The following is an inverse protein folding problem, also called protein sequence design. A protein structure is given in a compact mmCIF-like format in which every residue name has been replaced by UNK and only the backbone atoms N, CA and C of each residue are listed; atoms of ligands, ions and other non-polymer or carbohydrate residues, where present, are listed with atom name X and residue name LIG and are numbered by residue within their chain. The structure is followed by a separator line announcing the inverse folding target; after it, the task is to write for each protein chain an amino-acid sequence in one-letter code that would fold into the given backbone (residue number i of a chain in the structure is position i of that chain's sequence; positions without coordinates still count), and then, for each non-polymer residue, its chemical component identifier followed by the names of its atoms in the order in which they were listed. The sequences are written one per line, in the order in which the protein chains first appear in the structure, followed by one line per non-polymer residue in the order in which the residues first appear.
data_IF_538589289180
#
_entry.id   IF_538589289180
#
_cell.length_a   1.000
_cell.length_b   1.000
_cell.length_c   1.000
_cell.angle_alpha   90.00
_cell.angle_beta   90.00
_cell.angle_gamma   90.00
#
_symmetry.space_group_name_H-M   'P 1'
#
loop_
_entity.id
_entity.type
_entity.pdbx_description
1 polymer ?
#
# COMPACT_ATOMS: atom_id res chain seq x y z
N UNK A 1 13.22 26.86 -24.62
CA UNK A 1 12.26 26.44 -23.37
C UNK A 1 11.81 25.13 -23.90
N UNK A 2 11.55 24.12 -22.76
CA UNK A 2 11.96 23.04 -23.20
C UNK A 2 10.35 22.38 -22.68
N UNK A 3 9.61 21.80 -23.22
CA UNK A 3 8.00 21.61 -23.15
C UNK A 3 8.28 20.21 -22.90
N UNK A 4 7.87 19.83 -21.81
CA UNK A 4 7.99 18.41 -20.63
C UNK A 4 6.77 17.64 -21.72
N UNK A 5 7.08 16.62 -22.26
CA UNK A 5 5.80 16.22 -22.56
C UNK A 5 5.39 14.60 -21.69
N UNK A 6 4.16 14.57 -21.26
CA UNK A 6 3.38 13.71 -20.86
C UNK A 6 3.22 12.57 -21.89
N UNK A 7 4.15 11.56 -21.98
CA UNK A 7 4.13 10.62 -23.24
C UNK A 7 3.21 9.40 -22.61
N UNK A 8 1.89 9.20 -23.20
CA UNK A 8 1.26 8.09 -22.74
C UNK A 8 1.92 7.36 -23.83
N UNK A 9 3.11 6.27 -23.22
CA UNK A 9 3.56 5.25 -24.08
C UNK A 9 2.83 3.98 -24.19
N UNK A 10 2.62 3.42 -25.52
CA UNK A 10 2.51 2.46 -26.04
C UNK A 10 2.95 0.81 -24.82
N UNK A 11 1.99 -0.21 -24.68
CA UNK A 11 2.27 -1.16 -23.88
C UNK A 11 3.35 -2.06 -24.05
N UNK A 12 4.07 -1.65 -24.85
CA UNK A 12 5.53 -2.64 -25.41
C UNK A 12 6.75 -1.95 -24.30
N UNK A 13 6.86 -0.84 -24.08
CA UNK A 13 7.88 -0.60 -23.29
C UNK A 13 7.55 -0.62 -21.50
N UNK A 14 6.24 -0.53 -20.99
CA UNK A 14 6.16 -1.18 -20.26
C UNK A 14 6.46 -2.27 -19.49
N UNK A 15 6.18 -3.74 -20.24
CA UNK A 15 7.12 -4.70 -20.09
C UNK A 15 8.24 -4.57 -19.79
N UNK A 16 9.08 -3.59 -20.34
CA UNK A 16 10.50 -3.55 -19.90
C UNK A 16 11.12 -3.24 -18.52
N UNK A 17 10.09 -1.65 -18.31
CA UNK A 17 10.36 -1.32 -16.64
C UNK A 17 9.50 -2.32 -15.74
N UNK A 18 8.57 -3.44 -15.96
CA UNK A 18 8.36 -4.53 -15.04
C UNK A 18 9.23 -5.64 -15.04
N UNK A 19 10.26 -5.83 -15.95
CA UNK A 19 11.38 -6.70 -15.41
C UNK A 19 12.39 -6.24 -14.40
N UNK A 20 12.69 -5.17 -14.09
CA UNK A 20 13.97 -4.75 -13.60
C UNK A 20 13.50 -4.31 -12.06
N UNK A 21 12.18 -3.48 -11.54
CA UNK A 21 11.92 -2.96 -10.23
C UNK A 21 11.06 -4.02 -9.59
N UNK A 22 12.35 -4.42 -7.81
CA UNK A 22 11.45 -5.43 -7.23
C UNK A 22 10.05 -4.35 -5.99
N UNK A 23 9.64 -5.04 -5.82
CA UNK A 23 8.95 -4.89 -4.80
C UNK A 23 9.37 -4.41 -3.40
N UNK A 24 9.67 -3.33 -2.68
CA UNK A 24 10.51 -2.64 -1.58
C UNK A 24 10.10 -2.91 -0.55
N UNK A 25 8.24 -2.34 -0.43
CA UNK A 25 7.16 -2.63 0.38
C UNK A 25 6.32 -2.50 -0.07
N UNK A 26 4.87 -3.20 0.44
CA UNK A 26 3.41 -3.07 0.68
C UNK A 26 2.98 -2.46 1.86
N UNK A 27 1.99 -1.52 1.54
CA UNK A 27 1.59 -0.91 2.50
C UNK A 27 -0.14 -0.78 2.16
N UNK A 28 -0.60 -1.68 3.29
CA UNK A 28 -1.98 -2.08 3.39
C UNK A 28 -3.12 -1.74 4.19
N UNK A 29 -3.74 -1.41 4.64
CA UNK A 29 -5.10 -0.79 5.28
C UNK A 29 -4.75 -0.03 6.04
N UNK A 30 -4.49 -0.17 7.45
CA UNK A 30 -4.54 1.07 8.84
C UNK A 30 -3.20 0.60 9.22
N UNK A 31 -2.39 1.81 8.86
CA UNK A 31 -1.30 1.27 7.97
C UNK A 31 -0.03 -0.68 8.54
N UNK A 32 -0.28 -1.30 7.63
CA UNK A 32 0.30 -2.34 7.91
C UNK A 32 1.48 -2.46 6.40
N UNK A 33 2.70 -2.86 7.06
CA UNK A 33 3.86 -2.98 5.69
C UNK A 33 4.37 -4.09 6.05
N UNK A 34 4.79 -4.58 4.88
CA UNK A 34 5.21 -5.67 4.55
C UNK A 34 6.43 -5.68 3.93
N UNK A 35 8.04 -5.63 4.15
CA UNK A 35 9.05 -5.37 3.47
C UNK A 35 9.64 -6.62 2.77
N UNK A 36 10.54 -6.37 2.00
CA UNK A 36 11.33 -7.47 1.12
C UNK A 36 11.76 -8.78 2.14
N UNK A 37 12.08 -8.55 3.02
CA UNK A 37 12.29 -9.95 3.79
C UNK A 37 10.83 -11.20 4.47
N UNK A 38 9.61 -10.02 3.90
CA UNK A 38 8.55 -10.98 4.83
C UNK A 38 7.59 -10.09 5.99
N UNK A 39 8.78 -9.60 6.72
CA UNK A 39 8.12 -9.07 7.77
C UNK A 39 7.27 -8.26 7.83
N UNK A 40 5.94 -8.17 8.81
CA UNK A 40 4.91 -7.57 8.72
C UNK A 40 5.04 -6.48 9.81
N UNK A 41 4.36 -5.70 9.51
CA UNK A 41 4.54 -4.59 11.27
C UNK A 41 3.76 -3.78 11.18
N UNK A 42 2.74 -3.61 12.16
CA UNK A 42 1.66 -3.11 12.22
C UNK A 42 1.89 -0.92 13.10
N UNK A 43 1.74 0.24 12.49
CA UNK A 43 2.20 1.05 13.09
C UNK A 43 1.20 2.14 13.59
N UNK A 44 0.48 2.82 13.80
CA UNK A 44 -0.40 3.46 14.21
C UNK A 44 0.02 4.94 14.31
N UNK A 45 -0.55 6.02 13.53
CA UNK A 45 0.01 7.32 13.38
C UNK A 45 -1.03 7.94 12.60
N UNK A 46 -1.42 9.03 12.06
CA UNK A 46 -2.00 10.13 11.50
C UNK A 46 -1.25 11.01 11.07
N UNK A 47 0.33 10.92 10.75
CA UNK A 47 1.31 12.00 9.74
C UNK A 47 1.61 11.87 8.55
N UNK A 48 2.25 12.87 8.14
CA UNK A 48 2.74 12.23 6.93
C UNK A 48 4.48 11.98 6.88
N UNK A 49 4.93 10.59 6.38
CA UNK A 49 6.26 9.97 6.54
C UNK A 49 6.47 9.75 5.08
N UNK A 50 8.19 10.10 5.64
CA UNK A 50 9.07 9.19 4.06
C UNK A 50 9.01 7.68 4.18
N UNK A 51 8.42 7.09 3.05
CA UNK A 51 8.75 5.69 2.60
C UNK A 51 10.10 5.51 1.97
N UNK A 52 10.29 6.24 1.11
CA UNK A 52 11.56 6.17 0.17
C UNK A 52 12.30 7.35 0.04
N UNK A 53 13.68 7.81 -0.44
CA UNK A 53 14.49 8.67 -0.55
C UNK A 53 15.11 8.94 -1.19
N UNK A 54 15.42 9.09 -2.21
CA UNK A 54 16.99 9.76 -3.00
C UNK A 54 17.09 11.28 -2.94
N UNK A 55 18.68 11.25 -2.72
CA UNK A 55 18.90 12.83 -2.79
C UNK A 55 20.36 12.39 -3.72
N UNK A 56 20.42 13.09 -4.75
CA UNK A 56 21.92 13.43 -5.54
C UNK A 56 22.19 14.98 -5.47
N UNK A 57 22.98 14.63 -4.65
CA UNK A 57 23.97 15.97 -4.21
C UNK A 57 24.63 16.72 -5.79
N UNK A 58 24.95 16.29 -6.35
CA UNK A 58 25.27 17.10 -7.23
C UNK A 58 23.96 17.70 -8.22
N UNK A 59 22.53 17.13 -8.51
CA UNK A 59 21.13 17.46 -8.95
C UNK A 59 20.22 17.38 -8.24
N UNK A 60 19.84 18.37 -7.55
CA UNK A 60 18.48 18.23 -6.32
C UNK A 60 17.17 17.96 -8.02
N UNK A 61 17.22 18.45 -8.70
CA UNK A 61 16.39 17.78 -9.56
C UNK A 61 16.20 16.54 -9.91
N UNK A 62 17.01 15.27 -9.85
CA UNK A 62 17.21 14.06 -10.19
C UNK A 62 16.78 13.58 -8.81
N UNK A 63 16.67 14.35 -7.62
CA UNK A 63 15.99 13.66 -6.38
C UNK A 63 14.74 13.38 -6.34
N UNK A 64 14.51 12.11 -5.71
CA UNK A 64 13.02 11.87 -5.53
C UNK A 64 12.60 11.55 -3.80
N UNK A 65 11.32 11.71 -3.75
CA UNK A 65 11.23 11.42 -2.43
C UNK A 65 9.46 10.63 -2.17
N UNK A 66 9.20 9.38 -1.87
CA UNK A 66 8.04 9.27 -1.84
C UNK A 66 7.16 9.53 -0.52
N UNK A 67 6.28 9.93 0.11
CA UNK A 67 5.20 10.06 0.72
C UNK A 67 4.27 10.01 0.94
N UNK A 68 3.69 8.89 2.57
CA UNK A 68 2.60 8.86 2.15
C UNK A 68 1.65 9.24 3.56
N UNK A 69 0.97 9.88 3.58
CA UNK A 69 -0.03 10.75 4.23
C UNK A 69 -1.19 9.34 5.04
N UNK A 70 -1.40 9.54 6.28
CA UNK A 70 -2.01 8.70 6.66
C UNK A 70 -3.05 9.57 7.49
N UNK A 71 -4.25 9.24 7.77
CA UNK A 71 -5.19 10.34 8.35
C UNK A 71 -6.17 9.22 9.48
N UNK A 72 -7.23 9.63 10.39
CA UNK A 72 -7.89 8.90 11.05
C UNK A 72 -9.54 8.45 10.06
N UNK A 73 -10.05 7.34 10.18
CA UNK A 73 -11.01 7.57 9.23
C UNK A 73 -12.25 6.87 9.79
N UNK A 74 -13.61 6.98 9.57
CA UNK A 74 -14.60 6.16 10.08
C UNK A 74 -15.05 6.14 11.38
N UNK A 75 -15.54 5.13 12.56
CA UNK A 75 -15.84 5.12 13.17
C UNK A 75 -14.29 5.44 14.65
N UNK A 76 -13.63 4.97 13.77
CA UNK A 76 -12.48 4.39 14.75
C UNK A 76 -11.30 5.90 14.55
N UNK A 77 -10.91 6.28 16.05
CA UNK A 77 -9.78 6.98 15.98
C UNK A 77 -8.34 6.09 16.73
N UNK A 78 -8.97 5.30 16.75
CA UNK A 78 -7.49 4.09 17.50
C UNK A 78 -6.37 4.25 16.29
N UNK A 79 -7.02 3.80 14.80
CA UNK A 79 -6.22 3.47 13.73
C UNK A 79 -6.41 4.51 12.97
N UNK A 80 -5.01 4.48 11.75
CA UNK A 80 -4.51 5.57 10.46
C UNK A 80 -4.86 4.95 9.63
N UNK A 81 -5.15 5.34 8.50
CA UNK A 81 -4.79 4.70 7.08
C UNK A 81 -4.27 5.56 6.43
N UNK A 82 -3.25 4.77 5.32
CA UNK A 82 -2.99 5.69 3.86
C UNK A 82 -3.98 6.70 3.67
N UNK A 83 -3.98 7.86 3.56
CA UNK A 83 -5.41 8.80 2.89
C UNK A 83 -4.77 8.80 1.46
N UNK A 84 -3.50 9.00 0.93
CA UNK A 84 -2.07 8.64 -0.37
C UNK A 84 -1.46 8.55 -0.30
N UNK A 85 -0.47 8.01 -1.02
CA UNK A 85 0.65 8.45 -1.71
C UNK A 85 1.43 9.25 -2.48
N UNK A 86 1.80 10.35 -2.51
CA UNK A 86 2.19 11.60 -3.32
C UNK A 86 3.91 10.99 -3.67
N UNK A 87 4.27 11.25 -4.74
CA UNK A 87 5.74 10.85 -4.99
C UNK A 87 6.17 12.62 -5.46
N UNK A 88 7.62 12.88 -4.70
CA UNK A 88 8.35 14.24 -5.38
C UNK A 88 9.11 14.20 -6.14
N UNK A 89 9.28 14.51 -7.43
CA UNK A 89 10.22 14.17 -8.37
C UNK A 89 10.50 15.53 -9.39
N UNK A 90 11.57 15.31 -9.96
CA UNK A 90 11.58 16.57 -10.91
C UNK A 90 10.92 18.31 -10.65
N UNK A 91 10.34 18.34 -9.52
CA UNK A 91 10.39 19.77 -9.23
C UNK A 91 8.40 19.42 -9.94
N UNK A 92 7.98 17.86 -9.52
CA UNK A 92 6.73 17.95 -9.90
C UNK A 92 5.88 16.94 -8.36
N UNK A 93 4.92 17.42 -7.97
CA UNK A 93 4.09 16.60 -6.79
C UNK A 93 2.75 15.64 -7.49
N UNK A 94 2.94 14.47 -7.30
CA UNK A 94 2.09 13.41 -8.35
C UNK A 94 1.36 12.80 -7.14
N UNK A 95 0.44 12.96 -6.95
CA UNK A 95 -0.71 12.08 -5.73
C UNK A 95 -1.36 11.36 -6.43
N UNK A 96 -1.32 9.91 -6.04
CA UNK A 96 -1.91 8.71 -6.39
C UNK A 96 -3.18 8.56 -5.79
N UNK A 97 -4.17 8.46 -6.37
CA UNK A 97 -5.82 7.83 -6.47
C UNK A 97 -5.65 6.51 -6.19
N UNK A 98 -6.89 5.95 -6.04
CA UNK A 98 -6.95 4.77 -6.22
C UNK A 98 -6.98 4.37 -7.40
N UNK A 99 -6.46 2.89 -7.60
CA UNK A 99 -6.32 2.22 -8.99
C UNK A 99 -5.30 2.83 -9.85
N UNK A 100 -4.30 3.71 -9.41
CA UNK A 100 -3.28 4.06 -10.49
C UNK A 100 -1.48 3.74 -10.20
N UNK A 101 -0.99 3.75 -11.01
CA UNK A 101 0.49 3.26 -11.25
C UNK A 101 1.12 4.00 -11.93
N UNK A 102 1.97 4.94 -11.29
CA UNK A 102 3.33 5.71 -12.05
C UNK A 102 4.55 5.02 -12.05
N UNK A 103 4.79 4.84 -13.37
CA UNK A 103 6.36 4.35 -13.90
C UNK A 103 7.07 5.46 -14.08
N UNK A 104 8.39 5.32 -13.54
CA UNK A 104 9.44 6.34 -13.69
C UNK A 104 10.32 5.48 -14.64
N UNK A 105 11.35 6.37 -15.70
CA UNK A 105 12.11 5.94 -16.34
C UNK A 105 13.51 5.19 -15.87
N UNK A 106 13.96 6.01 -14.29
CA UNK A 106 15.00 5.62 -14.12
C UNK A 106 14.58 3.88 -13.01
N UNK A 107 13.25 3.95 -13.22
CA UNK A 107 12.46 2.48 -12.13
C UNK A 107 12.33 2.39 -10.97
N UNK A 108 11.75 3.69 -10.17
CA UNK A 108 10.62 3.62 -9.48
C UNK A 108 9.10 3.38 -10.05
N UNK A 109 8.44 2.39 -9.13
CA UNK A 109 7.27 2.42 -9.71
C UNK A 109 6.57 2.61 -8.32
N UNK A 110 5.44 3.22 -8.15
CA UNK A 110 4.57 4.07 -7.21
C UNK A 110 2.94 3.32 -7.44
N UNK A 111 2.60 2.66 -6.83
CA UNK A 111 0.80 2.38 -6.88
C UNK A 111 0.04 2.77 -5.82
N UNK A 112 -1.17 2.88 -6.00
CA UNK A 112 -2.33 2.32 -5.19
C UNK A 112 -3.89 2.02 -6.11
N UNK A 113 -3.89 0.92 -4.88
CA UNK A 113 -5.27 0.35 -5.12
C UNK A 113 -6.37 0.89 -3.69
N UNK A 114 -6.23 2.13 -3.73
CA UNK A 114 -7.09 2.23 -2.94
C UNK A 114 -7.31 2.03 -1.06
N UNK A 115 -8.17 2.33 -0.58
CA UNK A 115 -8.27 2.49 0.79
C UNK A 115 -6.95 1.61 1.65
N UNK A 116 -6.31 2.51 1.63
CA UNK A 116 -4.92 2.42 2.71
C UNK A 116 -4.14 1.74 1.65
N UNK A 117 -4.21 1.25 0.59
CA UNK A 117 -3.56 0.19 -0.21
C UNK A 117 -2.47 0.74 -0.99
N UNK A 118 -0.96 0.40 -1.21
CA UNK A 118 0.21 1.25 -1.78
C UNK A 118 1.07 0.59 -1.98
N UNK A 119 1.89 -0.19 -3.19
CA UNK A 119 3.10 -0.71 -3.21
C UNK A 119 4.36 0.32 -3.88
N UNK A 120 5.22 0.09 -3.07
CA UNK A 120 6.56 1.03 -3.72
C UNK A 120 7.82 -0.28 -4.48
N UNK A 121 7.92 0.08 -5.42
CA UNK A 121 8.95 -1.03 -6.33
C UNK A 121 10.36 -0.07 -6.63
N UNK A 122 11.55 -0.87 -6.71
CA UNK A 122 12.59 0.21 -7.32
C UNK A 122 13.39 -0.94 -8.12
N UNK A 123 14.23 -0.50 -9.02
CA UNK A 123 15.16 -1.22 -9.73
C UNK A 123 16.51 -1.34 -8.68
N UNK A 124 16.79 -2.64 -8.60
CA UNK A 124 18.17 -3.09 -7.67
C UNK A 124 18.99 -2.47 -8.06
N UNK A 125 19.35 -1.14 -8.70
CA UNK A 125 20.21 -0.50 -9.28
C UNK A 125 20.57 0.42 -7.80
N UNK A 126 18.89 0.77 -7.12
CA UNK A 126 18.96 1.98 -6.45
C UNK A 126 18.98 1.80 -5.17
N UNK A 127 19.25 0.52 -4.97
CA UNK A 127 19.23 -0.66 -3.42
C UNK A 127 20.38 0.25 -2.78
N UNK A 128 20.90 0.67 -2.24
CA UNK A 128 22.18 1.25 -1.92
C UNK A 128 22.24 2.74 -1.76
N UNK A 129 21.39 3.61 -2.59
CA UNK A 129 21.35 4.71 -2.80
C UNK A 129 20.19 5.52 -1.95
N UNK A 130 18.87 4.69 -2.29
CA UNK A 130 17.73 4.54 -1.48
C UNK A 130 17.56 4.65 0.13
N UNK A 131 17.32 5.66 0.38
CA UNK A 131 16.87 5.60 2.29
C UNK A 131 15.62 5.39 2.87
N UNK A 132 15.32 5.00 3.73
CA UNK A 132 13.73 5.16 3.58
C UNK A 132 13.02 3.39 4.79
N UNK A 133 11.91 3.76 5.06
CA UNK A 133 11.38 2.14 5.89
C UNK A 133 11.26 1.43 4.41
N UNK A 134 10.49 1.60 3.83
CA UNK A 134 10.63 0.70 2.71
C UNK A 134 12.11 0.17 1.65
N UNK A 135 12.62 0.82 2.01
CA UNK A 135 13.98 0.11 1.65
C UNK A 135 15.14 -0.81 2.80
N UNK A 136 15.03 -0.26 4.00
CA UNK A 136 15.62 -0.89 4.66
C UNK A 136 15.16 -2.44 4.87
N UNK A 137 16.33 -3.10 4.88
CA UNK A 137 16.37 -4.32 5.34
C UNK A 137 16.03 -5.15 6.96
N UNK A 138 15.97 -4.00 7.74
CA UNK A 138 15.82 -4.34 8.83
C UNK A 138 14.57 -3.33 9.69
N UNK A 139 13.64 -4.16 9.64
CA UNK A 139 12.57 -3.38 10.52
C UNK A 139 12.55 -4.03 12.38
N UNK A 140 12.47 -2.58 13.03
CA UNK A 140 12.91 -2.90 14.75
C UNK A 140 11.28 -3.53 14.81
N UNK A 141 10.73 -3.79 14.29
CA UNK A 141 9.67 -4.72 14.27
C UNK A 141 8.65 -3.35 14.58
N UNK A 142 7.44 -3.18 16.07
CA UNK A 142 6.94 -1.73 15.64
C UNK A 142 6.99 -0.92 16.59
N UNK A 143 8.61 -0.77 16.43
CA UNK A 143 9.52 0.23 17.30
C UNK A 143 8.86 1.73 16.99
N UNK A 144 8.67 2.25 17.96
CA UNK A 144 7.81 3.61 17.79
C UNK A 144 9.50 4.76 17.61
N UNK A 145 10.31 4.28 17.81
CA UNK A 145 11.66 5.29 17.53
C UNK A 145 11.82 5.05 16.38
N UNK A 146 11.75 3.87 15.52
CA UNK A 146 12.30 3.74 14.85
C UNK A 146 10.77 4.35 13.40
N UNK A 147 9.67 4.39 13.29
CA UNK A 147 8.61 4.89 12.60
C UNK A 147 8.69 6.58 12.85
N UNK A 148 8.87 7.09 14.27
CA UNK A 148 9.15 8.54 14.36
C UNK A 148 9.87 8.98 13.38
N UNK A 149 10.92 8.73 13.39
CA UNK A 149 12.32 9.35 12.42
C UNK A 149 11.93 9.66 11.15
N UNK A 150 10.87 9.10 10.82
CA UNK A 150 10.64 9.06 8.90
C UNK A 150 9.42 10.07 8.78
N UNK A 151 8.59 10.66 10.16
CA UNK A 151 7.72 11.77 10.34
C UNK A 151 8.15 13.16 9.68
N UNK A 152 6.97 13.72 9.16
CA UNK A 152 8.16 15.49 8.42
C UNK A 152 6.80 16.22 9.03
N UNK A 153 7.24 17.22 8.71
CA UNK A 153 6.22 18.18 8.95
C UNK A 153 5.33 18.45 8.05
N UNK A 154 3.88 18.67 8.27
CA UNK A 154 3.02 18.88 7.45
C UNK A 154 2.17 19.91 7.58
N UNK A 155 1.86 21.33 7.12
CA UNK A 155 1.27 22.21 7.33
C UNK A 155 -0.31 22.04 7.35
N UNK A 156 -0.98 20.57 7.07
CA UNK A 156 -1.93 20.69 6.94
C UNK A 156 -2.38 19.68 8.82
N UNK A 157 -1.20 19.23 9.08
CA UNK A 157 -1.37 18.60 10.62
C UNK A 157 0.06 19.21 11.20
N UNK A 158 0.15 20.48 11.91
CA UNK A 158 1.34 20.91 12.39
C UNK A 158 1.83 20.18 13.90
N UNK A 159 0.77 19.27 14.64
CA UNK A 159 0.92 18.94 15.70
C UNK A 159 1.13 17.43 15.61
N UNK A 160 1.19 17.27 14.89
CA UNK A 160 1.32 15.73 14.28
C UNK A 160 2.67 15.05 15.21
N UNK A 161 1.92 13.90 16.22
CA UNK A 161 3.48 13.54 17.07
C UNK A 161 4.31 12.57 16.52
N UNK A 162 3.98 11.66 15.30
CA UNK A 162 4.65 10.42 14.24
C UNK A 162 3.66 9.13 15.05
N UNK A 163 4.27 8.10 14.91
CA UNK A 163 3.94 6.70 15.63
C UNK A 163 3.49 7.04 17.00
N UNK A 164 2.58 6.05 17.10
CA UNK A 164 1.81 5.89 18.48
C UNK A 164 1.85 4.72 18.76
N UNK A 165 2.04 4.09 19.99
CA UNK A 165 1.55 2.44 20.40
C UNK A 165 0.37 2.35 20.64
N UNK A 166 -0.32 1.64 20.29
CA UNK A 166 -1.38 1.27 20.43
C UNK A 166 -1.83 -0.45 20.99
N UNK A 167 -2.73 -0.58 21.78
CA UNK A 167 -3.00 -2.40 21.77
C UNK A 167 -3.70 -2.75 20.19
N UNK A 168 -3.58 -3.60 19.61
CA UNK A 168 -4.21 -4.14 18.51
C UNK A 168 -5.59 -4.51 18.51
N UNK A 169 -6.50 -4.50 17.72
CA UNK A 169 -7.77 -4.47 18.15
C UNK A 169 -7.93 -6.16 17.65
N UNK A 170 -8.73 -6.47 18.24
CA UNK A 170 -9.04 -7.85 18.55
C UNK A 170 -11.03 -7.95 18.51
N UNK A 171 -10.83 -8.71 17.96
CA UNK A 171 -12.58 -9.06 17.41
C UNK A 171 -13.52 -9.80 18.53
N UNK A 172 -14.67 -9.34 19.37
CA UNK A 172 -15.38 -10.05 20.06
C UNK A 172 -15.06 -11.57 19.52
N UNK A 173 -15.06 -12.76 20.49
CA UNK A 173 -15.04 -13.84 19.98
C UNK A 173 -16.69 -14.89 19.94
N UNK A 174 -17.71 -14.23 19.68
CA UNK A 174 -18.63 -14.44 19.40
C UNK A 174 -19.22 -13.27 17.54
N UNK A 175 -18.01 -12.69 17.25
CA UNK A 175 -17.77 -12.55 15.92
C UNK A 175 -16.91 -13.27 15.25
N UNK A 176 -16.12 -14.14 15.79
CA UNK A 176 -15.19 -14.98 14.90
C UNK A 176 -15.48 -15.59 13.54
N UNK A 177 -17.05 -16.27 13.78
CA UNK A 177 -17.64 -17.26 12.45
C UNK A 177 -17.96 -15.65 11.48
N UNK A 178 -18.35 -14.60 11.58
CA UNK A 178 -18.89 -13.99 10.96
C UNK A 178 -17.34 -13.08 10.21
N UNK A 179 -16.06 -12.74 10.77
CA UNK A 179 -15.19 -12.22 10.37
C UNK A 179 -14.40 -13.43 9.83
N UNK A 180 -14.33 -14.59 9.80
CA UNK A 180 -13.76 -15.70 8.51
C UNK A 180 -15.12 -16.15 7.83
N UNK A 181 -16.11 -15.30 7.46
CA UNK A 181 -17.02 -15.85 6.57
C UNK A 181 -16.63 -14.97 4.93
N UNK A 182 -17.36 -15.75 3.99
CA UNK A 182 -16.47 -14.72 3.31
C UNK A 182 -17.40 -13.35 2.81
N UNK A 183 -18.10 -12.57 3.39
CA UNK A 183 -18.11 -11.43 3.73
C UNK A 183 -16.86 -10.66 4.32
N UNK A 184 -16.42 -10.96 5.36
CA UNK A 184 -15.09 -10.56 5.57
C UNK A 184 -14.18 -10.81 5.70
N UNK A 185 -12.96 -11.21 6.30
CA UNK A 185 -12.21 -12.08 5.59
C UNK A 185 -11.95 -13.32 5.92
N UNK A 186 -13.04 -14.31 5.42
CA UNK A 186 -12.67 -15.79 4.89
C UNK A 186 -12.39 -15.86 3.60
N UNK A 187 -12.62 -15.21 2.32
CA UNK A 187 -11.88 -15.65 1.23
C UNK A 187 -10.67 -15.36 1.68
N UNK A 188 -9.37 -14.97 1.99
CA UNK A 188 -8.26 -14.43 2.30
C UNK A 188 -7.85 -15.73 3.79
N UNK A 189 -8.45 -15.81 4.70
CA UNK A 189 -8.01 -16.26 6.25
C UNK A 189 -8.72 -18.05 6.09
N UNK A 190 -9.77 -18.77 5.89
CA UNK A 190 -10.48 -19.68 5.18
C UNK A 190 -9.81 -20.43 4.14
N UNK A 191 -9.09 -21.79 4.55
CA UNK A 191 -8.70 -22.71 3.47
C UNK A 191 -9.34 -23.51 2.78
N UNK A 192 -10.75 -23.57 3.01
CA UNK A 192 -11.49 -24.19 1.96
C UNK A 192 -12.53 -23.49 1.33
N UNK A 193 -11.54 -21.58 1.12
CA UNK A 193 -12.33 -21.55 -0.07
C UNK A 193 -11.45 -21.13 -0.66
N UNK A 194 -11.46 -21.38 -1.99
CA UNK A 194 -11.09 -21.61 -3.65
C UNK A 194 -10.74 -20.04 -4.58
N UNK A 195 -11.23 -19.51 -3.96
CA UNK A 195 -11.43 -17.97 -5.05
C UNK A 195 -9.93 -17.64 -5.21
N UNK A 196 -9.44 -17.69 -4.14
CA UNK A 196 -8.09 -17.21 -3.87
C UNK A 196 -7.31 -18.08 -4.11
N UNK A 197 -7.23 -19.23 -4.16
CA UNK A 197 -6.50 -19.86 -3.74
C UNK A 197 -4.77 -20.38 -4.52
N UNK A 198 -5.33 -20.33 -5.70
CA UNK A 198 -4.58 -20.62 -7.20
C UNK A 198 -3.37 -19.76 -6.37
N UNK A 199 -4.02 -18.35 -6.68
CA UNK A 199 -2.89 -17.01 -5.93
C UNK A 199 -2.01 -16.75 -4.82
N UNK A 200 -2.72 -17.47 -4.10
CA UNK A 200 -1.79 -17.31 -2.44
C UNK A 200 -1.22 -18.27 -2.38
N UNK A 201 -1.11 -19.28 -3.05
CA UNK A 201 0.14 -20.39 -3.48
C UNK A 201 1.03 -20.18 -4.46
N UNK A 202 0.53 -19.05 -4.53
CA UNK A 202 2.05 -18.61 -5.62
C UNK A 202 2.95 -17.92 -4.96
N UNK A 203 2.03 -17.03 -3.59
CA UNK A 203 2.70 -16.24 -2.97
C UNK A 203 3.33 -16.90 -2.03
N UNK A 204 4.74 -16.34 -1.47
CA UNK A 204 5.34 -16.64 0.00
C UNK A 204 4.24 -16.62 1.45
N UNK A 205 4.35 -17.43 2.21
CA UNK A 205 3.86 -17.61 3.34
C UNK A 205 3.78 -16.32 3.94
N UNK A 206 5.00 -15.04 3.83
CA UNK A 206 4.92 -14.21 4.67
C UNK A 206 4.07 -12.92 3.79
N UNK A 207 3.87 -12.96 2.74
CA UNK A 207 2.59 -12.31 1.80
C UNK A 207 1.38 -12.65 2.23
N UNK A 208 0.57 -14.22 2.16
CA UNK A 208 0.03 -14.38 2.91
C UNK A 208 -0.45 -14.61 4.35
N UNK A 209 0.65 -14.02 4.76
CA UNK A 209 0.05 -13.54 6.39
C UNK A 209 -0.12 -12.50 6.19
N UNK A 210 0.67 -11.73 5.30
CA UNK A 210 0.09 -9.82 5.55
C UNK A 210 -1.22 -9.28 4.75
N UNK A 211 -2.06 -10.20 4.24
CA UNK A 211 -2.95 -10.12 3.49
C UNK A 211 -4.12 -11.11 5.12
N UNK A 212 -3.99 -11.76 5.82
CA UNK A 212 -4.90 -12.26 6.48
C UNK A 212 -4.59 -11.58 7.54
N UNK A 213 -3.19 -11.22 8.10
CA UNK A 213 -3.65 -10.45 9.19
C UNK A 213 -4.34 -9.11 9.18
N UNK A 214 -3.75 -8.67 8.01
CA UNK A 214 -4.20 -7.01 7.74
C UNK A 214 -5.73 -6.93 7.48
N UNK A 215 -6.51 -8.19 7.09
CA UNK A 215 -7.85 -7.81 6.84
C UNK A 215 -8.37 -8.04 8.54
N UNK A 216 -7.52 -9.01 9.17
CA UNK A 216 -8.59 -9.40 10.78
C UNK A 216 -8.34 -8.17 11.52
N UNK A 217 -7.48 -7.19 11.17
CA UNK A 217 -7.28 -6.20 11.74
C UNK A 217 -7.54 -4.67 11.41
N UNK A 218 -7.94 -4.54 10.46
CA UNK A 218 -9.15 -3.37 10.05
C UNK A 218 -10.73 -3.89 10.20
N UNK A 219 -10.60 -5.06 9.47
CA UNK A 219 -12.26 -5.37 10.39
C UNK A 219 -12.36 -5.31 11.82
N UNK A 220 -11.71 -5.37 12.26
CA UNK A 220 -11.60 -5.72 14.59
C UNK A 220 -11.65 -4.11 14.87
N UNK A 221 -10.62 -3.26 14.13
CA UNK A 221 -10.56 -1.91 14.21
C UNK A 221 -12.06 -1.14 14.25
N UNK A 222 -12.82 -1.20 13.38
CA UNK A 222 -14.33 -0.96 13.12
C UNK A 222 -14.68 -1.25 13.26
N UNK A 223 -14.95 -2.37 14.54
CA UNK A 223 -15.97 -3.43 14.65
C UNK A 223 -17.41 -2.78 15.40
N UNK A 224 -17.44 -1.31 15.57
CA UNK A 224 -18.52 -0.77 16.28
C UNK A 224 -19.08 -0.66 15.18
N UNK A 225 -18.87 -0.78 14.00
CA UNK A 225 -19.50 0.35 12.97
C UNK A 225 -19.54 -1.11 11.64
N UNK A 226 -21.43 -1.25 11.25
CA UNK A 226 -21.12 -2.71 10.28
C UNK A 226 -20.22 -2.00 9.38
N UNK A 227 -21.02 -0.40 8.59
CA UNK A 227 -20.33 -0.23 6.97
C UNK A 227 -18.81 0.24 7.32
N UNK A 228 -18.23 0.21 8.30
CA UNK A 228 -16.74 0.88 8.08
C UNK A 228 -16.19 -0.58 8.35
N UNK A 229 -17.04 -1.92 8.87
CA UNK A 229 -16.34 -3.17 9.18
C UNK A 229 -15.86 -3.51 7.60
N UNK A 230 -17.21 -3.26 6.96
CA UNK A 230 -17.29 -3.57 5.59
C UNK A 230 -16.68 -3.36 4.54
N UNK A 231 -16.48 -2.06 4.57
CA UNK A 231 -15.02 -1.07 3.90
C UNK A 231 -14.15 -1.83 4.07
N UNK A 232 -13.70 -2.18 5.41
CA UNK A 232 -12.12 -2.63 5.85
C UNK A 232 -12.11 -3.64 5.17
N UNK A 233 -12.91 -4.88 5.00
CA UNK A 233 -12.83 -6.25 4.35
C UNK A 233 -12.83 -5.76 3.11
N UNK A 234 -13.18 -5.37 2.32
CA UNK A 234 -13.59 -4.57 0.77
C UNK A 234 -12.13 -4.25 0.31
N UNK A 235 -11.34 -3.31 0.87
CA UNK A 235 -10.34 -2.44 0.55
C UNK A 235 -9.26 -3.79 1.01
N UNK A 236 -9.11 -4.41 1.59
CA UNK A 236 -8.39 -5.57 1.74
C UNK A 236 -8.76 -6.63 0.74
N UNK A 237 -9.54 -6.92 -0.03
CA UNK A 237 -10.15 -8.10 -0.71
C UNK A 237 -9.32 -7.33 -2.37
N UNK A 238 -9.91 -6.19 -1.99
CA UNK A 238 -9.45 -5.60 -3.09
C UNK A 238 -7.70 -5.28 -3.72
N UNK A 239 -6.72 -5.17 -2.64
CA UNK A 239 -5.80 -5.33 -2.47
C UNK A 239 -5.07 -6.58 -3.05
N UNK A 240 -5.68 -7.65 -2.11
CA UNK A 240 -4.95 -9.21 -2.55
C UNK A 240 -5.47 -9.46 -4.10
N UNK A 241 -6.70 -8.93 -4.41
CA UNK A 241 -7.10 -9.51 -5.81
C UNK A 241 -6.31 -8.53 -6.71
N UNK A 242 -5.70 -7.48 -6.79
CA UNK A 242 -4.84 -6.69 -7.32
C UNK A 242 -3.42 -7.24 -7.68
N UNK A 243 -2.90 -7.67 -6.51
CA UNK A 243 -1.75 -8.61 -6.17
C UNK A 243 -1.81 -10.04 -6.97
N UNK A 244 -2.70 -10.73 -6.67
CA UNK A 244 -3.38 -11.71 -7.40
C UNK A 244 -3.64 -11.25 -9.39
N UNK A 245 -4.15 -10.01 -9.66
CA UNK A 245 -3.80 -10.03 -10.86
C UNK A 245 -2.41 -9.36 -11.86
N UNK A 246 -1.68 -9.04 -10.42
CA UNK A 246 -0.05 -8.42 -11.37
C UNK A 246 0.74 -10.05 -11.62
N UNK A 247 0.21 -10.77 -11.20
CA UNK A 247 0.47 -12.09 -11.07
C UNK A 247 -0.07 -13.20 -12.55
N UNK A 248 -0.85 -12.67 -13.18
CA UNK A 248 -1.69 -13.56 -13.90
C UNK A 248 -3.29 -13.98 -13.25
N UNK A 249 -3.35 -13.94 -11.98
CA UNK A 249 -4.57 -14.80 -11.30
C UNK A 249 -5.92 -13.90 -11.11
N UNK A 250 -6.86 -13.72 -12.31
CA UNK A 250 -7.96 -12.82 -12.56
C UNK A 250 -9.54 -13.44 -11.69
N UNK A 251 -9.14 -13.05 -10.35
CA UNK A 251 -10.03 -13.34 -9.19
C UNK A 251 -11.59 -12.56 -9.33
N UNK A 252 -12.51 -13.18 -9.59
CA UNK A 252 -13.91 -12.45 -9.32
C UNK A 252 -14.39 -13.06 -7.82
N UNK A 253 -14.33 -11.96 -7.05
CA UNK A 253 -14.55 -12.14 -5.70
C UNK A 253 -15.58 -10.90 -5.16
N UNK A 254 -15.90 -10.58 -6.10
CA UNK A 254 -16.83 -8.94 -5.50
C UNK A 254 -18.28 -9.31 -4.84
N UNK A 255 -18.74 -10.25 -6.39
CA UNK A 255 -20.51 -10.53 -5.56
C UNK A 255 -20.50 -11.36 -4.27
N UNK A 256 -19.49 -12.87 -4.39
CA UNK A 256 -19.29 -13.30 -3.13
C UNK A 256 -19.10 -12.71 -1.58
N UNK A 257 -18.09 -11.88 -1.95
CA UNK A 257 -18.08 -10.21 -0.70
C UNK A 257 -18.49 -9.37 -0.52
N UNK A 258 -19.78 -9.46 -1.43
CA UNK A 258 -21.01 -8.56 -1.35
C UNK A 258 -20.17 -7.07 -1.11
N UNK A 259 -19.09 -6.79 -1.90
CA UNK A 259 -18.49 -5.91 -2.33
C UNK A 259 -18.74 -5.03 -3.54
N UNK A 260 -19.29 -3.52 -3.77
CA UNK A 260 -20.36 -3.03 -5.06
C UNK A 260 -18.42 -2.58 -5.70
N UNK A 261 -18.97 -2.96 -6.67
CA UNK A 261 -17.80 -2.38 -7.78
C UNK A 261 -18.08 -1.17 -8.06
N UNK A 262 -16.96 -0.26 -7.33
CA UNK A 262 -17.05 1.31 -7.57
C UNK A 262 -16.83 1.67 -9.15
N UNK A 263 -17.81 2.33 -10.12
CA UNK A 263 -17.85 2.54 -11.29
C UNK A 263 -16.88 3.88 -11.64
N UNK A 264 -15.84 3.09 -11.49
CA UNK A 264 -14.50 3.81 -12.01
C UNK A 264 -13.34 2.87 -12.55
N UNK A 265 -12.67 3.11 -13.73
CA UNK A 265 -12.62 1.90 -14.94
C UNK A 265 -11.76 0.80 -14.22
N UNK A 266 -11.89 -0.97 -15.00
CA UNK A 266 -10.71 -1.81 -14.12
C UNK A 266 -9.40 -1.49 -15.27
N UNK A 267 -9.05 -0.61 -15.18
CA UNK A 267 -7.68 -0.42 -15.44
C UNK A 267 -6.63 0.63 -14.78
N UNK A 268 -5.46 0.06 -14.31
CA UNK A 268 -4.63 1.24 -13.66
C UNK A 268 -4.20 2.35 -15.07
N UNK A 269 -4.96 3.32 -14.29
CA UNK A 269 -4.11 5.08 -14.85
C UNK A 269 -2.88 4.92 -14.98
N UNK A 270 -1.73 4.62 -16.11
CA UNK A 270 -0.83 4.34 -15.91
C UNK A 270 -0.16 5.94 -16.36
N UNK A 271 0.55 6.24 -15.36
CA UNK A 271 1.68 7.89 -15.67
C UNK A 271 3.29 7.64 -15.75
N UNK A 272 3.71 7.75 -16.82
CA UNK A 272 4.35 7.50 -17.60
C UNK A 272 5.69 8.53 -17.51
N UNK A 273 6.91 8.86 -16.24
CA UNK A 273 7.69 10.17 -15.93
C UNK A 273 8.78 9.93 -16.70
N UNK A 274 9.75 10.36 -17.41
CA UNK A 274 10.85 10.06 -18.76
C UNK A 274 11.70 11.48 -18.18
N UNK A 275 12.78 11.46 -17.82
CA UNK A 275 13.95 12.32 -17.93
C UNK A 275 14.32 12.59 -19.58
N UNK A 276 14.29 13.64 -20.13
CA UNK A 276 14.85 13.95 -21.38
C UNK A 276 16.27 13.93 -21.75
#
# INVERSE_FOLDING_TARGET
MRVMLVILVAETKLRFSQLFACKACTGGGDPHYLNENGEVVHFQGACKYIMAQYADSNNQDMSFTVYTKNEHRGSSTSVSWARYVEIHVFNRVIRLDRDNRVYTSFGLVVESSGGGNFGIFLSRRWRSEVTGPCITSVWGGNSVEFWRQWTVHDPEDPDCVGHVDIPDPVCPEDFQDALHSPQYCGLVTNEDEELFRECLQDMSESVQNFYRVSCTYDVCAYYSNVTDMKAAACANLHALATECADRGFLVDWRATANCRKLHHFHHFRMVAIATA
#
